data_IF_369472487324
#
_entry.id   IF_369472487324
#
_cell.length_a   1.000
_cell.length_b   1.000
_cell.length_c   1.000
_cell.angle_alpha   90.00
_cell.angle_beta   90.00
_cell.angle_gamma   90.00
#
_symmetry.space_group_name_H-M   'P 1'
#
loop_
_entity.id
_entity.type
_entity.pdbx_description
1 polymer ?
#
# COMPACT_ATOMS: atom_id res chain seq x y z
N UNK A 1 -9.83 -29.39 -22.62
CA UNK A 1 -9.31 -28.17 -21.88
C UNK A 1 -10.73 -27.64 -20.96
N UNK A 2 -10.88 -28.01 -19.72
CA UNK A 2 -12.18 -27.61 -18.67
C UNK A 2 -11.80 -26.00 -18.33
N UNK A 3 -12.47 -25.51 -18.80
CA UNK A 3 -12.79 -24.03 -18.77
C UNK A 3 -13.47 -24.29 -16.90
N UNK A 4 -12.81 -24.12 -16.14
CA UNK A 4 -12.94 -24.12 -14.97
C UNK A 4 -13.25 -22.91 -14.89
N UNK A 5 -15.15 -22.42 -14.36
CA UNK A 5 -15.28 -21.02 -14.43
C UNK A 5 -15.42 -20.58 -12.95
N UNK A 6 -14.33 -20.36 -12.72
CA UNK A 6 -14.02 -19.27 -11.46
C UNK A 6 -14.95 -18.04 -10.96
N UNK A 7 -15.98 -18.21 -10.27
CA UNK A 7 -16.41 -16.96 -10.06
C UNK A 7 -15.55 -15.71 -9.25
N UNK A 8 -16.21 -14.40 -9.30
CA UNK A 8 -15.63 -13.42 -9.00
C UNK A 8 -14.95 -13.30 -7.69
N UNK A 9 -16.01 -13.63 -6.61
CA UNK A 9 -15.53 -14.19 -5.25
C UNK A 9 -14.90 -15.37 -4.51
N UNK A 10 -14.82 -16.19 -5.52
CA UNK A 10 -13.74 -17.49 -5.29
C UNK A 10 -11.93 -16.63 -5.70
N UNK A 11 -12.49 -15.95 -6.94
CA UNK A 11 -10.91 -15.75 -7.00
C UNK A 11 -9.83 -14.65 -5.88
N UNK A 12 -11.23 -13.76 -5.53
CA UNK A 12 -11.17 -12.90 -4.20
C UNK A 12 -10.48 -13.98 -2.93
N UNK A 13 -10.97 -15.19 -2.41
CA UNK A 13 -10.63 -15.54 -1.42
C UNK A 13 -9.57 -16.68 -1.58
N UNK A 14 -8.93 -17.14 -3.17
CA UNK A 14 -8.32 -17.68 -3.61
C UNK A 14 -7.44 -16.93 -3.25
N UNK A 15 -6.57 -15.61 -4.02
CA UNK A 15 -5.94 -14.76 -3.72
C UNK A 15 -5.44 -14.29 -2.64
N UNK A 16 -6.63 -14.05 -1.93
CA UNK A 16 -6.14 -13.80 -0.34
C UNK A 16 -5.19 -14.82 0.24
N UNK A 17 -5.81 -15.88 0.34
CA UNK A 17 -5.43 -17.44 0.99
C UNK A 17 -4.18 -18.42 0.39
N UNK A 18 -3.75 -17.56 -0.54
CA UNK A 18 -2.62 -18.01 -1.22
C UNK A 18 -1.63 -16.95 -1.00
N UNK A 19 -1.81 -15.65 -0.90
CA UNK A 19 -0.94 -14.67 -0.49
C UNK A 19 -0.45 -14.97 1.21
N UNK A 20 -1.51 -15.03 2.01
CA UNK A 20 -1.76 -15.02 3.68
C UNK A 20 -0.56 -16.55 3.84
N UNK A 21 -0.86 -17.52 2.93
CA UNK A 21 -0.44 -18.85 3.25
C UNK A 21 1.37 -18.42 2.48
N UNK A 22 1.56 -18.25 1.63
CA UNK A 22 3.12 -17.93 1.01
C UNK A 22 3.83 -17.03 1.88
N UNK A 23 2.98 -15.48 2.00
CA UNK A 23 4.06 -15.09 2.96
C UNK A 23 4.01 -15.56 4.37
N UNK A 24 2.93 -16.31 5.46
CA UNK A 24 2.64 -16.12 6.76
C UNK A 24 3.89 -17.79 7.00
N UNK A 25 4.07 -18.57 6.04
CA UNK A 25 4.95 -19.23 5.95
C UNK A 25 6.69 -18.75 6.28
N UNK A 26 6.69 -17.74 6.16
CA UNK A 26 7.89 -16.89 6.21
C UNK A 26 8.83 -16.39 7.60
N UNK A 27 7.48 -15.95 8.11
CA UNK A 27 7.27 -15.52 9.18
C UNK A 27 7.73 -16.24 10.51
N UNK A 28 8.25 -17.24 10.72
CA UNK A 28 8.48 -17.79 11.81
C UNK A 28 10.25 -17.69 12.03
N UNK A 29 10.88 -17.46 10.48
CA UNK A 29 12.15 -17.37 9.98
C UNK A 29 13.18 -16.15 10.34
N UNK A 30 12.18 -14.92 10.02
CA UNK A 30 12.17 -13.41 10.25
C UNK A 30 12.75 -12.77 11.88
N UNK A 31 13.38 -12.55 12.15
CA UNK A 31 13.36 -11.83 13.63
C UNK A 31 13.49 -10.42 13.59
N UNK A 32 12.32 -9.96 14.29
CA UNK A 32 11.98 -8.61 14.59
C UNK A 32 13.20 -7.67 14.45
N UNK A 33 13.30 -6.66 13.69
CA UNK A 33 14.48 -5.53 13.38
C UNK A 33 14.47 -4.56 14.55
N UNK A 34 15.54 -4.13 14.51
CA UNK A 34 15.73 -3.25 15.62
C UNK A 34 16.12 -1.46 14.73
N UNK A 35 16.09 -0.70 14.91
CA UNK A 35 14.81 0.13 16.02
C UNK A 35 13.72 0.13 15.63
N UNK A 36 13.14 -0.29 14.18
CA UNK A 36 11.39 0.67 13.61
C UNK A 36 10.53 -0.66 13.99
N UNK A 37 10.88 -2.00 13.49
CA UNK A 37 9.77 -3.42 14.10
C UNK A 37 9.73 -3.17 15.61
N UNK A 38 10.99 -2.85 16.20
CA UNK A 38 11.15 -3.06 17.92
C UNK A 38 10.29 -2.17 18.57
N UNK A 39 10.21 -0.97 17.99
CA UNK A 39 9.05 0.37 18.58
C UNK A 39 7.67 -0.27 18.53
N UNK A 40 7.47 -0.61 17.46
CA UNK A 40 5.66 -1.11 16.92
C UNK A 40 5.51 -2.15 18.23
N UNK A 41 6.68 -3.21 18.16
CA UNK A 41 6.18 -4.40 18.68
C UNK A 41 6.28 -4.24 20.59
N UNK A 42 7.45 -3.52 20.76
CA UNK A 42 7.49 -3.19 22.41
C UNK A 42 6.08 -2.15 22.55
N UNK A 43 5.64 -1.57 21.91
CA UNK A 43 4.64 -0.49 22.13
C UNK A 43 3.50 -1.28 21.91
N UNK A 44 3.19 -1.93 21.54
CA UNK A 44 1.84 -2.90 21.28
C UNK A 44 2.15 -3.95 22.98
N UNK A 45 3.10 -4.55 23.18
CA UNK A 45 3.18 -4.86 24.23
C UNK A 45 2.98 -4.53 25.76
N UNK A 46 3.68 -3.03 25.70
CA UNK A 46 3.06 -2.41 27.26
C UNK A 46 1.77 -1.61 27.02
N UNK A 47 1.52 -1.45 25.89
CA UNK A 47 -0.08 -1.05 25.73
C UNK A 47 -1.22 -2.35 26.23
N UNK A 48 -0.88 -4.01 26.08
CA UNK A 48 -1.32 -4.76 26.62
C UNK A 48 -1.09 -5.52 28.15
N UNK A 49 -0.11 -5.03 28.17
CA UNK A 49 0.14 -5.71 29.90
C UNK A 49 -0.21 -4.29 30.68
N UNK A 50 -0.17 -3.13 30.57
CA UNK A 50 -1.30 -2.17 30.83
C UNK A 50 -2.68 -1.97 30.84
N UNK A 51 -3.15 -2.49 29.92
CA UNK A 51 -4.64 -2.72 29.25
C UNK A 51 -4.65 -1.08 28.92
N UNK A 52 -4.03 -0.57 28.33
CA UNK A 52 -4.07 0.99 27.65
C UNK A 52 -4.24 0.80 26.08
N UNK A 53 -5.11 0.90 25.85
CA UNK A 53 -6.15 0.59 24.14
C UNK A 53 -5.91 2.00 23.75
N UNK A 54 -5.84 2.90 24.59
CA UNK A 54 -6.08 4.35 24.20
C UNK A 54 -4.32 5.18 23.82
N UNK A 55 -3.54 5.21 24.87
CA UNK A 55 -2.45 5.67 24.78
C UNK A 55 -0.83 5.12 24.36
N UNK A 56 -0.86 4.44 23.32
CA UNK A 56 0.72 4.28 22.88
C UNK A 56 1.76 4.21 23.77
N UNK A 57 2.67 3.51 23.94
CA UNK A 57 3.69 3.82 25.20
C UNK A 57 4.51 2.52 24.65
N UNK A 58 6.15 3.00 25.07
CA UNK A 58 7.23 1.97 25.12
C UNK A 58 7.72 2.39 26.38
N UNK A 59 8.04 1.01 27.05
CA UNK A 59 8.44 0.77 28.79
C UNK A 59 7.23 1.55 29.31
N UNK A 60 7.50 3.12 30.38
CA UNK A 60 6.43 3.37 31.04
C UNK A 60 6.47 5.11 30.57
N UNK A 61 6.87 5.27 28.75
CA UNK A 61 6.65 6.39 28.47
C UNK A 61 5.42 6.33 27.33
N UNK A 62 4.71 7.68 27.30
CA UNK A 62 4.07 7.53 26.28
C UNK A 62 4.72 7.92 24.58
N UNK A 63 3.99 7.13 23.53
CA UNK A 63 4.97 7.43 22.25
C UNK A 63 3.77 7.55 21.56
N UNK A 64 4.18 9.08 21.06
CA UNK A 64 3.38 9.90 20.13
C UNK A 64 3.68 9.65 18.71
N UNK A 65 4.55 8.66 18.19
CA UNK A 65 4.94 8.15 16.64
C UNK A 65 3.73 8.06 16.14
N UNK A 66 2.83 7.17 16.33
CA UNK A 66 1.87 6.57 15.03
C UNK A 66 0.46 6.81 16.01
N UNK A 67 -0.44 6.65 15.01
CA UNK A 67 -2.30 6.33 15.65
C UNK A 67 -1.88 5.30 15.84
N UNK A 68 -3.41 4.52 16.49
CA UNK A 68 -3.19 3.56 17.32
C UNK A 68 -3.25 2.09 16.20
N UNK A 69 -4.03 1.87 15.16
CA UNK A 69 -4.73 0.82 14.63
C UNK A 69 -3.40 -0.61 13.92
N UNK A 70 -2.27 0.09 14.31
CA UNK A 70 -1.57 -1.05 14.16
C UNK A 70 -0.73 -1.63 15.11
N UNK A 71 -1.02 -0.79 16.27
CA UNK A 71 -0.85 -0.95 18.10
C UNK A 71 -2.19 -2.34 18.06
N UNK A 72 -3.40 -1.31 17.65
CA UNK A 72 -4.25 -2.37 18.20
C UNK A 72 -4.99 -3.98 17.22
N UNK A 73 -3.75 -3.92 16.20
CA UNK A 73 -3.99 -4.89 15.24
C UNK A 73 -3.00 -6.12 16.01
N UNK A 74 -1.37 -5.82 16.63
CA UNK A 74 -0.96 -6.09 17.31
C UNK A 74 -1.28 -6.95 18.74
N UNK A 75 -2.24 -6.02 19.16
CA UNK A 75 -2.75 -6.79 20.84
C UNK A 75 -3.29 -7.32 20.68
N UNK A 76 -4.65 -7.58 19.88
CA UNK A 76 -5.47 -8.75 19.41
C UNK A 76 -4.37 -10.06 19.00
N UNK A 77 -3.78 -9.88 18.20
CA UNK A 77 -3.26 -10.90 17.77
C UNK A 77 -2.34 -11.85 18.77
N UNK A 78 -1.23 -10.47 19.81
CA UNK A 78 -1.01 -10.96 20.55
C UNK A 78 -1.64 -11.68 21.82
N UNK A 79 -3.01 -10.99 21.77
CA UNK A 79 -3.96 -11.60 22.98
C UNK A 79 -4.89 -13.24 22.57
N UNK A 80 -4.52 -13.02 21.40
CA UNK A 80 -5.35 -14.58 21.30
C UNK A 80 -4.51 -15.72 20.81
N UNK A 81 -2.94 -15.35 20.56
CA UNK A 81 -2.00 -16.22 19.94
C UNK A 81 -0.41 -16.28 20.42
N UNK A 82 -0.47 -15.49 21.83
CA UNK A 82 0.33 -15.26 22.66
C UNK A 82 1.64 -14.07 21.93
N UNK A 83 2.42 -14.20 22.31
CA UNK A 83 3.57 -12.99 21.86
C UNK A 83 4.97 -13.62 21.50
N UNK A 84 4.99 -13.33 19.75
CA UNK A 84 6.23 -14.10 19.43
C UNK A 84 6.60 -13.03 17.87
N UNK A 85 7.92 -13.32 17.47
CA UNK A 85 8.16 -12.68 16.16
C UNK A 85 7.26 -12.96 14.82
N UNK A 86 6.41 -14.60 15.06
CA UNK A 86 5.95 -15.01 13.98
C UNK A 86 4.40 -14.59 14.18
N UNK A 87 3.55 -14.02 15.36
CA UNK A 87 2.52 -13.49 15.62
C UNK A 87 2.52 -12.28 15.54
N UNK A 88 3.66 -11.27 15.80
CA UNK A 88 3.77 -10.13 15.34
C UNK A 88 3.56 -9.61 14.14
N UNK A 89 4.16 -10.56 13.08
CA UNK A 89 3.83 -10.38 11.64
C UNK A 89 2.34 -10.83 11.10
N UNK A 90 1.70 -11.50 11.78
CA UNK A 90 0.35 -11.77 11.07
C UNK A 90 -0.82 -10.62 10.90
N UNK A 91 -0.44 -9.48 11.89
CA UNK A 91 -1.54 -8.23 10.77
C UNK A 91 -0.61 -7.84 9.44
N UNK A 92 0.23 -7.59 9.31
CA UNK A 92 0.51 -7.16 8.08
C UNK A 92 0.60 -8.24 7.10
N UNK A 93 0.66 -9.79 7.24
CA UNK A 93 0.71 -10.41 6.51
C UNK A 93 -0.87 -10.31 5.94
N UNK A 94 -2.03 -10.82 6.91
CA UNK A 94 -3.16 -10.19 6.64
C UNK A 94 -3.88 -9.54 5.60
N UNK A 95 -3.24 -7.74 6.40
CA UNK A 95 -3.46 -7.02 5.73
C UNK A 95 -2.71 -7.08 4.05
N UNK A 96 -1.37 -7.42 3.51
CA UNK A 96 -1.35 -7.94 2.29
C UNK A 96 -1.53 -8.86 1.90
N UNK A 97 -2.27 -10.25 2.27
CA UNK A 97 -3.34 -11.07 1.34
C UNK A 97 -4.57 -10.07 1.11
N UNK A 98 -4.94 -9.31 1.93
CA UNK A 98 -6.13 -8.48 1.71
C UNK A 98 -5.97 -7.33 0.37
N UNK A 99 -4.69 -6.64 0.45
CA UNK A 99 -4.26 -5.76 -0.78
C UNK A 99 -4.14 -6.34 -2.04
N UNK A 100 -3.67 -7.53 -1.69
CA UNK A 100 -4.00 -7.92 -3.09
C UNK A 100 -5.31 -8.63 -3.94
N UNK A 101 -6.41 -9.28 -2.79
CA UNK A 101 -7.22 -9.14 -3.23
C UNK A 101 -8.27 -8.03 -3.55
N UNK A 102 -8.18 -6.82 -2.70
CA UNK A 102 -8.64 -6.14 -3.32
C UNK A 102 -7.90 -5.06 -4.87
N UNK A 103 -6.59 -5.36 -4.90
CA UNK A 103 -5.95 -5.11 -6.10
C UNK A 103 -6.73 -5.71 -7.33
N UNK A 104 -6.89 -6.89 -7.04
CA UNK A 104 -7.80 -7.68 -8.15
C UNK A 104 -9.40 -6.85 -8.42
N UNK A 105 -9.71 -6.92 -7.34
CA UNK A 105 -11.12 -6.47 -6.85
C UNK A 105 -11.47 -4.66 -7.73
N UNK A 106 -10.61 -3.93 -7.22
CA UNK A 106 -10.46 -2.65 -8.14
C UNK A 106 -9.97 -3.00 -8.98
N UNK A 107 -9.35 -3.08 -10.12
CA UNK A 107 -8.72 -3.80 -11.24
C UNK A 107 -9.85 -4.01 -12.21
N UNK A 108 -10.52 -4.92 -11.78
CA UNK A 108 -11.83 -5.64 -12.41
C UNK A 108 -12.51 -4.90 -12.72
N UNK A 109 -13.39 -3.97 -11.09
CA UNK A 109 -14.14 -2.75 -11.22
C UNK A 109 -14.17 -2.01 -12.32
N UNK A 110 -12.59 -1.47 -12.50
CA UNK A 110 -12.22 -0.09 -13.11
C UNK A 110 -12.31 -0.77 -14.92
N UNK A 111 -11.23 -1.81 -15.12
CA UNK A 111 -10.71 -1.87 -16.35
C UNK A 111 -11.59 -3.44 -16.69
N UNK A 112 -12.48 -3.65 -16.20
CA UNK A 112 -13.17 -4.80 -16.58
C UNK A 112 -13.03 -6.46 -17.38
N UNK A 113 -11.75 -6.10 -17.04
CA UNK A 113 -10.96 -7.39 -17.90
C UNK A 113 -10.36 -8.35 -16.38
N UNK A 114 -10.60 -9.70 -16.31
CA UNK A 114 -10.29 -10.58 -15.67
C UNK A 114 -8.98 -10.94 -15.78
N UNK A 115 -8.39 -10.90 -16.56
CA UNK A 115 -6.99 -11.38 -17.11
C UNK A 115 -6.06 -10.12 -16.31
N UNK A 116 -6.23 -8.82 -16.84
CA UNK A 116 -5.68 -8.09 -15.91
C UNK A 116 -5.97 -7.92 -14.87
N UNK A 117 -7.09 -7.70 -14.20
CA UNK A 117 -7.07 -7.98 -12.76
C UNK A 117 -6.24 -9.02 -11.78
N UNK A 118 -6.18 -10.06 -12.36
CA UNK A 118 -5.16 -11.28 -12.35
C UNK A 118 -3.70 -10.95 -12.06
N UNK A 119 -3.67 -10.79 -13.22
CA UNK A 119 -2.26 -9.80 -13.48
C UNK A 119 -1.41 -8.94 -12.65
N UNK A 120 -2.63 -8.16 -12.35
CA UNK A 120 -2.36 -6.86 -11.10
C UNK A 120 -2.07 -7.80 -9.93
N UNK A 121 -3.26 -8.34 -9.53
CA UNK A 121 -2.75 -9.16 -7.97
C UNK A 121 -1.58 -9.69 -7.75
N UNK A 122 -1.06 -10.98 -8.97
CA UNK A 122 0.40 -11.45 -9.20
C UNK A 122 1.49 -10.26 -9.27
N UNK A 123 1.22 -9.50 -10.11
CA UNK A 123 2.12 -8.56 -9.94
C UNK A 123 2.63 -7.70 -8.70
N UNK A 124 1.23 -7.43 -8.32
CA UNK A 124 1.60 -7.01 -6.69
C UNK A 124 2.48 -7.92 -5.68
N UNK A 125 1.59 -9.06 -5.76
CA UNK A 125 2.17 -9.83 -4.52
C UNK A 125 3.65 -10.25 -5.06
N UNK A 126 4.57 -10.63 -6.11
CA UNK A 126 5.80 -10.13 -6.50
C UNK A 126 6.64 -9.19 -6.60
N UNK A 127 6.10 -7.97 -6.03
CA UNK A 127 6.92 -6.96 -6.17
C UNK A 127 7.56 -6.49 -5.18
N UNK A 128 9.12 -6.32 -5.30
CA UNK A 128 10.31 -6.44 -4.21
C UNK A 128 9.42 -5.31 -3.13
N UNK A 129 9.36 -4.05 -2.89
CA UNK A 129 8.69 -3.49 -1.99
C UNK A 129 7.90 -4.13 -0.95
N UNK A 130 6.62 -4.36 -2.04
CA UNK A 130 5.51 -5.01 -1.26
C UNK A 130 5.29 -6.03 -0.29
N UNK A 131 6.42 -6.78 -1.27
CA UNK A 131 6.60 -8.30 -0.43
C UNK A 131 7.52 -8.39 1.19
N UNK A 132 8.29 -6.80 0.68
CA UNK A 132 9.38 -7.01 2.31
C UNK A 132 7.95 -5.87 3.15
N UNK A 133 7.64 -5.20 2.62
CA UNK A 133 6.43 -4.50 3.87
C UNK A 133 5.44 -5.13 4.23
N UNK A 134 5.10 -6.09 3.22
CA UNK A 134 3.76 -7.36 4.05
C UNK A 134 4.59 -8.62 5.30
N UNK A 135 5.81 -8.27 5.23
CA UNK A 135 6.64 -8.94 6.20
C UNK A 135 6.96 -8.12 7.23
N UNK A 136 7.04 -6.55 7.37
CA UNK A 136 7.13 -5.72 8.24
C UNK A 136 6.40 -5.49 9.12
N UNK A 137 6.99 -5.53 10.60
CA UNK A 137 6.01 -4.88 11.24
C UNK A 137 6.11 -3.61 11.66
N UNK A 138 5.34 -2.97 10.06
CA UNK A 138 4.96 -1.25 10.11
C UNK A 138 3.74 -1.05 9.62
N UNK A 139 3.44 0.06 9.92
CA UNK A 139 2.29 0.88 9.18
C UNK A 139 1.86 1.08 8.36
N UNK A 140 3.09 0.88 7.27
CA UNK A 140 3.04 1.41 5.84
C UNK A 140 2.33 0.09 4.99
N UNK A 141 2.41 -1.05 5.58
CA UNK A 141 1.24 -2.33 4.54
C UNK A 141 -0.20 -1.58 5.19
N UNK A 142 -0.46 -1.43 6.20
CA UNK A 142 -2.09 -1.32 6.32
C UNK A 142 -2.43 0.22 5.35
N UNK A 143 -1.22 1.48 5.60
CA UNK A 143 -1.69 3.07 4.90
C UNK A 143 -1.73 2.45 3.38
N UNK A 144 -0.87 1.43 2.87
CA UNK A 144 -1.06 0.69 1.15
C UNK A 144 -2.45 0.30 1.20
N UNK A 145 -2.92 -0.43 1.98
CA UNK A 145 -4.27 -1.00 1.52
C UNK A 145 -5.14 -0.21 1.59
N UNK A 146 -5.53 1.02 2.52
CA UNK A 146 -6.50 2.18 2.82
C UNK A 146 -6.17 3.00 1.77
N UNK A 147 -4.99 3.21 1.54
CA UNK A 147 -4.92 4.36 -0.09
C UNK A 147 -5.31 2.86 -1.44
N UNK A 148 -5.43 2.17 -1.59
CA UNK A 148 -5.62 1.69 -2.43
C UNK A 148 -7.35 1.57 -2.70
N UNK A 149 -7.95 1.35 -1.34
CA UNK A 149 -9.26 1.53 -1.12
C UNK A 149 -10.13 2.93 -1.37
N UNK A 150 -9.09 3.92 -0.83
CA UNK A 150 -9.20 5.50 -1.24
C UNK A 150 -9.36 5.35 -2.71
N UNK A 151 -8.48 5.46 -3.60
CA UNK A 151 -8.47 5.85 -5.08
C UNK A 151 -8.98 5.36 -5.64
N UNK A 152 -9.30 3.98 -5.17
CA UNK A 152 -10.39 2.57 -5.84
C UNK A 152 -11.70 3.04 -6.06
N UNK A 153 -12.38 3.15 -5.09
CA UNK A 153 -13.41 3.62 -4.25
C UNK A 153 -13.85 5.08 -4.90
N UNK A 154 -12.99 6.09 -4.62
CA UNK A 154 -13.31 7.40 -5.25
C UNK A 154 -13.62 7.63 -6.78
N UNK A 155 -12.15 6.46 -7.59
CA UNK A 155 -12.52 6.62 -9.07
C UNK A 155 -13.43 6.10 -9.30
N UNK A 156 -13.80 5.02 -9.03
CA UNK A 156 -15.66 4.51 -9.20
C UNK A 156 -17.04 5.55 -8.84
N UNK A 157 -16.83 5.98 -7.85
CA UNK A 157 -17.10 7.18 -7.32
C UNK A 157 -17.61 8.34 -8.47
N UNK A 158 -17.03 9.05 -8.66
CA UNK A 158 -16.37 9.74 -9.60
C UNK A 158 -17.20 9.42 -11.21
N UNK A 159 -16.43 8.35 -11.63
CA UNK A 159 -16.75 7.72 -12.76
C UNK A 159 -17.95 7.48 -13.00
N UNK A 160 -18.77 6.49 -12.36
CA UNK A 160 -20.30 6.30 -11.88
C UNK A 160 -21.72 6.65 -11.48
N UNK A 161 -21.01 8.07 -10.44
CA UNK A 161 -21.92 8.91 -9.80
C UNK A 161 -22.69 8.26 -8.70
N UNK A 162 -21.34 7.43 -7.78
CA UNK A 162 -21.79 6.69 -7.15
C UNK A 162 -21.38 7.33 -5.61
N UNK A 163 -22.53 7.37 -4.89
CA UNK A 163 -21.95 8.13 -3.46
C UNK A 163 -21.94 7.00 -2.28
N UNK A 164 -22.36 5.58 -2.96
CA UNK A 164 -21.94 4.74 -1.74
C UNK A 164 -20.20 4.43 -1.73
N UNK A 165 -20.00 4.50 -3.07
CA UNK A 165 -18.16 4.34 -3.23
C UNK A 165 -17.52 5.67 -2.89
N UNK A 166 -17.77 6.50 -2.51
CA UNK A 166 -17.50 7.54 -1.66
C UNK A 166 -17.85 7.81 -0.60
N UNK A 167 -18.75 6.88 0.63
CA UNK A 167 -18.62 6.48 1.34
C UNK A 167 -17.65 4.89 1.86
N UNK A 168 -17.38 4.39 0.92
CA UNK A 168 -16.27 2.78 1.19
C UNK A 168 -14.79 3.96 0.89
N UNK A 169 -14.86 5.16 0.20
CA UNK A 169 -13.50 5.69 0.43
C UNK A 169 -12.57 6.22 1.25
N UNK A 170 -14.28 7.04 2.47
CA UNK A 170 -14.21 7.80 3.64
C UNK A 170 -13.94 6.57 4.69
N UNK A 171 -14.37 5.97 4.60
CA UNK A 171 -14.20 4.98 5.51
C UNK A 171 -12.53 4.10 5.60
N UNK A 172 -12.26 4.41 4.29
CA UNK A 172 -10.70 4.24 4.35
C UNK A 172 -10.37 4.89 4.49
N UNK A 173 -10.34 6.59 4.42
CA UNK A 173 -9.30 7.54 4.92
C UNK A 173 -9.39 7.43 6.28
N UNK A 174 -10.89 7.05 6.93
CA UNK A 174 -10.26 7.59 8.23
C UNK A 174 -9.45 6.36 8.74
N UNK A 175 -9.96 5.16 8.30
CA UNK A 175 -8.51 3.95 9.04
C UNK A 175 -7.20 4.34 8.63
N UNK A 176 -6.73 5.14 7.10
CA UNK A 176 -5.66 5.55 6.89
C UNK A 176 -5.28 6.33 8.19
N UNK A 177 -5.89 7.88 8.43
CA UNK A 177 -5.61 8.58 9.06
C UNK A 177 -5.11 7.75 10.77
N UNK A 178 -6.04 6.61 11.38
CA UNK A 178 -5.82 5.73 12.62
C UNK A 178 -4.64 5.20 12.25
N UNK A 179 -3.99 5.24 10.83
CA UNK A 179 -2.82 4.32 11.05
C UNK A 179 -1.68 5.06 10.81
N UNK A 180 -1.70 6.43 10.14
CA UNK A 180 -0.48 6.86 9.78
C UNK A 180 -0.47 8.77 10.27
N UNK A 181 -1.68 9.05 10.55
CA UNK A 181 -1.97 10.15 11.06
C UNK A 181 -2.71 11.47 9.47
N UNK A 182 -2.40 12.39 9.66
CA UNK A 182 -3.31 13.46 8.53
C UNK A 182 -3.26 13.10 7.54
N UNK A 183 -1.64 12.17 7.17
CA UNK A 183 -1.37 11.82 6.06
C UNK A 183 -2.07 11.18 4.89
N UNK A 184 -2.44 10.15 6.01
CA UNK A 184 -3.59 9.51 5.33
C UNK A 184 -4.89 9.67 4.31
N UNK A 185 -5.06 10.81 5.16
CA UNK A 185 -6.26 11.91 4.31
C UNK A 185 -5.87 12.82 3.47
N UNK A 186 -4.57 13.91 3.62
CA UNK A 186 -3.80 15.17 3.38
C UNK A 186 -3.58 15.13 1.68
N UNK A 187 -2.82 13.48 1.91
CA UNK A 187 -2.31 13.36 0.62
C UNK A 187 -3.32 12.63 -0.70
N UNK A 188 -4.09 11.66 -0.44
CA UNK A 188 -5.00 11.22 -1.01
C UNK A 188 -6.21 12.64 -1.43
N UNK A 189 -6.47 13.34 -0.57
CA UNK A 189 -7.37 14.31 -1.00
C UNK A 189 -6.84 14.99 -2.16
N UNK A 190 -5.53 15.74 -1.43
CA UNK A 190 -4.79 16.85 -2.81
C UNK A 190 -4.57 15.82 -4.01
N UNK A 191 -4.34 14.54 -4.55
CA UNK A 191 -4.37 13.85 -5.59
C UNK A 191 -5.95 13.89 -6.01
N UNK A 192 -6.64 13.46 -5.17
CA UNK A 192 -8.18 13.48 -6.01
C UNK A 192 -8.91 14.67 -6.47
N UNK A 193 -8.53 16.10 -5.46
CA UNK A 193 -8.49 17.73 -6.11
C UNK A 193 -7.58 17.68 -7.46
N UNK A 194 -6.89 17.58 -7.30
CA UNK A 194 -5.96 17.58 -8.60
C UNK A 194 -6.60 17.25 -10.03
N UNK A 195 -6.90 15.44 -9.79
CA UNK A 195 -8.33 14.32 -10.59
C UNK A 195 -9.12 15.13 -10.95
N UNK A 196 -9.60 15.91 -10.37
CA UNK A 196 -11.12 16.45 -10.32
C UNK A 196 -10.94 17.78 -11.18
N UNK A 197 -9.86 18.56 -10.97
CA UNK A 197 -9.84 19.60 -11.59
C UNK A 197 -9.21 19.60 -13.35
N UNK A 198 -8.49 18.09 -13.24
CA UNK A 198 -7.81 17.79 -14.87
C UNK A 198 -8.72 16.73 -15.24
N UNK A 199 -9.57 16.80 -14.87
CA UNK A 199 -10.95 15.72 -15.67
C UNK A 199 -10.95 15.66 -16.56
N UNK A 200 -11.55 17.11 -16.80
CA UNK A 200 -12.09 17.76 -17.98
C UNK A 200 -11.10 17.33 -19.24
N UNK A 201 -9.90 17.23 -18.99
CA UNK A 201 -8.78 17.11 -20.43
C UNK A 201 -9.19 15.47 -20.87
N UNK A 202 -9.44 14.31 -19.87
CA UNK A 202 -9.56 13.23 -20.37
C UNK A 202 -10.87 13.14 -21.62
N UNK A 203 -10.62 11.77 -22.10
CA UNK A 203 -11.29 11.22 -22.82
C UNK A 203 -12.49 10.67 -22.54
N UNK A 204 -12.47 10.74 -21.24
CA UNK A 204 -14.07 10.57 -20.75
C UNK A 204 -15.43 11.36 -21.13
N UNK A 205 -16.55 11.20 -21.27
CA UNK A 205 -17.44 12.24 -22.14
C UNK A 205 -17.56 13.73 -21.45
N UNK A 206 -17.16 14.64 -22.20
CA UNK A 206 -16.89 16.03 -21.70
C UNK A 206 -17.42 16.75 -20.88
N UNK A 207 -19.55 16.24 -21.45
CA UNK A 207 -20.74 16.46 -21.45
C UNK A 207 -21.07 16.12 -19.74
N UNK A 208 -21.00 15.06 -19.44
CA UNK A 208 -21.65 14.13 -18.56
C UNK A 208 -20.52 14.57 -16.97
N UNK A 209 -19.45 14.51 -17.47
CA UNK A 209 -18.16 15.01 -16.43
C UNK A 209 -18.01 16.56 -15.78
N UNK A 210 -18.78 17.34 -15.01
CA UNK A 210 -18.57 18.23 -14.68
C UNK A 210 -17.95 19.01 -12.94
N UNK A 211 -17.09 19.59 -12.78
CA UNK A 211 -16.49 19.97 -11.81
C UNK A 211 -17.39 19.81 -10.23
N UNK A 212 -18.42 20.41 -10.70
CA UNK A 212 -19.47 20.29 -9.50
C UNK A 212 -20.21 19.76 -9.47
N UNK A 213 -20.51 18.26 -10.30
CA UNK A 213 -20.72 17.09 -10.33
C UNK A 213 -19.64 16.15 -9.32
N UNK A 214 -18.61 15.89 -9.32
CA UNK A 214 -17.41 15.71 -9.05
C UNK A 214 -17.54 16.34 -7.44
N UNK A 215 -17.43 17.32 -7.11
CA UNK A 215 -17.50 18.28 -5.75
C UNK A 215 -18.64 18.27 -5.00
N UNK A 216 -20.17 17.89 -5.54
CA UNK A 216 -21.18 17.08 -4.50
C UNK A 216 -20.88 15.79 -4.56
N UNK A 217 -20.41 14.82 -5.29
CA UNK A 217 -20.01 13.64 -4.60
C UNK A 217 -18.82 13.48 -3.67
N UNK A 218 -17.91 14.13 -3.80
CA UNK A 218 -16.30 14.58 -3.06
C UNK A 218 -17.15 14.98 -1.64
N UNK A 219 -18.02 16.04 -1.52
CA UNK A 219 -18.60 16.44 -0.40
C UNK A 219 -20.02 15.65 -0.02
N UNK A 220 -20.16 14.37 -0.11
CA UNK A 220 -21.10 13.25 0.66
C UNK A 220 -21.29 13.60 2.15
N UNK A 221 -22.17 14.23 2.26
CA UNK A 221 -22.35 14.09 3.72
C UNK A 221 -22.08 13.27 4.72
N UNK A 222 -22.63 11.85 4.67
CA UNK A 222 -22.66 10.84 5.36
C UNK A 222 -20.96 10.32 5.13
N UNK A 223 -20.46 10.53 4.19
CA UNK A 223 -19.32 10.25 4.56
C UNK A 223 -18.40 10.73 5.15
N UNK A 224 -18.53 12.07 5.31
CA UNK A 224 -17.56 13.22 6.46
C UNK A 224 -18.30 12.68 7.42
N UNK A 225 -19.47 12.19 8.17
CA UNK A 225 -20.01 11.50 9.13
C UNK A 225 -19.03 10.86 9.76
N UNK A 226 -19.23 9.64 8.69
CA UNK A 226 -18.72 8.02 8.83
C UNK A 226 -17.41 8.69 9.12
N UNK A 227 -16.15 9.44 8.56
CA UNK A 227 -14.63 9.89 8.68
C UNK A 227 -14.65 10.46 9.97
N UNK A 228 -15.56 11.02 10.60
CA UNK A 228 -15.40 11.66 11.33
C UNK A 228 -16.02 10.60 13.19
N UNK A 229 -16.75 10.32 12.91
CA UNK A 229 -17.01 9.23 13.54
C UNK A 229 -16.50 8.23 14.32
N UNK A 230 -15.75 7.86 12.85
CA UNK A 230 -14.29 6.54 13.14
C UNK A 230 -13.07 7.16 13.40
N UNK A 231 -12.24 7.87 12.91
CA UNK A 231 -11.53 8.90 13.27
C UNK A 231 -11.29 9.48 14.62
N UNK A 232 -12.41 10.56 14.76
CA UNK A 232 -11.67 11.42 15.91
C UNK A 232 -11.69 11.10 17.27
N UNK A 233 -12.78 9.99 17.77
CA UNK A 233 -12.64 9.46 18.71
C UNK A 233 -11.43 9.25 19.60
N UNK A 234 -10.19 8.61 18.54
CA UNK A 234 -9.09 8.23 19.48
C UNK A 234 -8.06 9.81 19.59
N UNK A 235 -8.41 10.52 18.56
CA UNK A 235 -7.67 12.00 18.55
C UNK A 235 -8.27 12.51 19.96
N UNK A 236 -9.61 12.51 20.12
CA UNK A 236 -10.19 13.47 21.43
C UNK A 236 -9.64 12.72 22.67
N UNK A 237 -9.76 11.58 22.50
CA UNK A 237 -9.88 10.19 23.59
C UNK A 237 -8.06 10.99 24.04
N UNK A 238 -6.91 10.94 22.92
CA UNK A 238 -5.62 11.37 23.20
C UNK A 238 -5.33 12.99 23.89
N UNK A 239 -6.13 13.45 23.73
CA UNK A 239 -6.10 15.10 23.47
C UNK A 239 -6.69 15.27 25.08
N UNK A 240 -7.87 14.74 25.21
CA UNK A 240 -8.07 14.69 26.89
C UNK A 240 -7.36 13.96 27.68
N UNK A 241 -6.36 12.80 27.68
CA UNK A 241 -6.13 12.63 28.47
C UNK A 241 -4.09 13.61 28.69
N UNK A 242 -3.71 13.41 27.39
CA UNK A 242 -2.68 14.47 27.58
C UNK A 242 -2.29 15.91 27.16
N UNK A 243 -3.03 16.26 26.69
CA UNK A 243 -3.60 17.82 26.46
C UNK A 243 -2.44 17.92 25.24
N UNK A 244 -2.01 19.12 25.66
CA UNK A 244 -0.89 19.86 24.36
C UNK A 244 0.85 18.81 24.31
N UNK A 245 0.91 17.87 25.48
CA UNK A 245 2.06 17.41 24.56
C UNK A 245 1.41 15.93 23.78
N UNK A 246 0.52 15.78 23.73
CA UNK A 246 -0.31 15.03 22.69
C UNK A 246 0.26 15.79 21.24
N UNK A 247 -0.59 17.06 21.24
CA UNK A 247 -0.11 18.13 19.84
C UNK A 247 0.98 17.99 19.67
N UNK A 248 2.23 18.65 20.58
CA UNK A 248 3.69 18.99 20.45
C UNK A 248 4.14 17.69 20.29
N UNK A 249 3.70 16.45 20.54
CA UNK A 249 4.78 15.45 20.52
C UNK A 249 4.53 14.76 18.85
N UNK A 250 3.04 15.37 18.54
CA UNK A 250 2.64 14.00 17.13
C UNK A 250 2.33 14.70 16.10
N UNK A 251 1.69 15.97 16.24
CA UNK A 251 2.19 17.05 15.28
C UNK A 251 2.90 17.62 14.96
N UNK A 252 3.64 17.96 15.99
CA UNK A 252 4.47 19.15 15.97
C UNK A 252 5.81 17.95 15.64
N UNK A 253 6.46 17.09 16.71
CA UNK A 253 7.86 16.51 16.40
C UNK A 253 7.43 15.51 15.37
N UNK A 254 6.49 14.51 15.22
CA UNK A 254 6.64 13.36 14.37
C UNK A 254 5.81 14.05 13.12
N UNK A 255 5.13 14.80 12.78
CA UNK A 255 3.89 15.25 11.49
C UNK A 255 5.36 16.59 11.17
N UNK A 256 5.00 17.65 11.56
CA UNK A 256 5.99 18.97 11.21
C UNK A 256 7.75 19.09 10.98
N UNK A 257 8.08 18.15 12.03
CA UNK A 257 9.63 18.49 12.28
C UNK A 257 10.17 17.05 11.61
N UNK A 258 9.45 15.81 11.46
CA UNK A 258 10.30 15.19 10.33
C UNK A 258 9.52 15.26 8.86
N UNK A 259 8.70 16.81 8.28
CA UNK A 259 9.15 16.80 7.46
C UNK A 259 9.81 18.03 7.20
N UNK A 260 10.41 18.87 7.52
CA UNK A 260 11.42 20.16 7.74
C UNK A 260 12.86 19.75 8.28
N UNK A 261 13.11 18.95 9.01
CA UNK A 261 14.46 18.28 9.79
C UNK A 261 14.12 16.67 9.21
N UNK A 262 15.36 16.82 8.49
CA UNK A 262 15.70 15.05 8.05
C UNK A 262 16.27 14.34 9.59
N UNK A 263 15.71 13.17 9.51
CA UNK A 263 16.03 11.87 10.64
C UNK A 263 17.73 11.11 10.10
N UNK A 264 17.44 11.37 8.56
CA UNK A 264 18.39 10.63 7.97
C UNK A 264 19.71 11.43 6.84
N UNK A 265 20.25 12.34 7.72
CA UNK A 265 20.66 13.54 6.49
C UNK A 265 21.59 13.04 5.48
N UNK A 266 22.13 11.66 5.19
CA UNK A 266 22.85 11.23 4.68
C UNK A 266 21.98 10.72 3.04
N UNK A 267 20.30 10.70 3.46
CA UNK A 267 19.37 10.35 2.09
C UNK A 267 18.50 11.59 1.51
N UNK A 268 19.35 12.79 2.80
CA UNK A 268 17.77 14.04 2.59
C UNK A 268 18.46 14.56 0.82
N UNK A 269 18.28 13.77 0.08
CA UNK A 269 18.70 14.15 -1.51
C UNK A 269 17.56 14.04 -2.52
N UNK A 270 17.08 14.66 -3.42
CA UNK A 270 16.05 15.18 -4.38
C UNK A 270 16.27 13.84 -5.16
N UNK A 271 17.11 13.40 -5.42
CA UNK A 271 17.08 12.24 -6.46
C UNK A 271 16.71 10.39 -5.65
N UNK A 272 16.63 11.00 -4.60
CA UNK A 272 16.41 9.62 -3.53
C UNK A 272 15.32 8.69 -4.37
N UNK A 273 14.45 9.12 -4.31
CA UNK A 273 12.86 8.23 -5.01
C UNK A 273 13.15 8.00 -6.67
N UNK A 274 13.82 8.91 -6.99
CA UNK A 274 14.08 8.13 -8.33
C UNK A 274 15.11 6.48 -8.85
N UNK A 275 16.17 6.78 -7.44
CA UNK A 275 16.12 5.50 -7.60
C UNK A 275 15.38 4.75 -7.07
N UNK A 276 14.98 4.83 -5.31
CA UNK A 276 14.32 3.98 -4.58
C UNK A 276 12.77 2.97 -5.99
N UNK A 277 12.38 4.46 -6.48
CA UNK A 277 10.94 3.59 -7.02
C UNK A 277 11.09 2.41 -8.28
N UNK A 278 12.42 2.35 -9.34
CA UNK A 278 12.64 1.72 -9.87
C UNK A 278 13.18 0.12 -9.39
N UNK A 279 13.87 0.32 -7.95
CA UNK A 279 14.17 -0.77 -7.72
C UNK A 279 13.00 -1.58 -6.22
N UNK A 280 12.07 -0.53 -6.31
CA UNK A 280 10.78 -0.84 -5.17
C UNK A 280 9.76 -1.64 -6.63
N UNK A 281 9.48 -1.43 -7.89
CA UNK A 281 8.92 -2.50 -8.62
C UNK A 281 9.75 -3.82 -9.38
N UNK A 282 10.89 -3.76 -8.84
CA UNK A 282 11.43 -5.28 -8.92
C UNK A 282 10.80 -6.39 -8.94
N UNK A 283 10.78 -7.69 -9.72
CA UNK A 283 11.28 -7.74 -11.04
C UNK A 283 10.38 -6.59 -11.98
N UNK A 284 9.29 -5.96 -12.01
CA UNK A 284 8.23 -5.56 -13.30
C UNK A 284 9.03 -4.24 -13.64
N UNK A 285 10.06 -3.54 -13.23
CA UNK A 285 10.28 -2.38 -13.42
C UNK A 285 10.51 -1.84 -15.42
N UNK A 286 11.36 -3.45 -16.18
CA UNK A 286 11.07 -3.08 -17.23
C UNK A 286 9.68 -2.93 -18.30
N UNK A 287 8.80 -3.63 -17.79
CA UNK A 287 7.54 -3.39 -18.05
C UNK A 287 6.89 -2.12 -17.47
N UNK A 288 7.05 -1.20 -16.68
CA UNK A 288 6.69 -0.75 -16.30
C UNK A 288 7.05 0.43 -16.98
N UNK A 289 8.26 0.71 -16.85
CA UNK A 289 9.16 1.72 -17.87
C UNK A 289 8.20 1.86 -19.52
N UNK A 290 8.31 0.12 -20.26
CA UNK A 290 7.75 0.47 -21.19
C UNK A 290 6.45 0.91 -21.46
N UNK A 291 5.97 0.49 -20.96
CA UNK A 291 4.47 1.21 -20.26
C UNK A 291 3.84 2.55 -20.58
N UNK A 292 5.11 2.90 -19.62
CA UNK A 292 4.67 4.03 -19.35
C UNK A 292 5.26 5.65 -20.55
N UNK A 293 5.98 4.43 -21.79
CA UNK A 293 6.65 5.53 -23.06
C UNK A 293 4.82 5.45 -23.99
N UNK A 294 4.19 4.50 -23.62
CA UNK A 294 2.76 4.23 -24.58
C UNK A 294 1.69 4.66 -23.60
N UNK A 295 1.52 5.38 -22.72
CA UNK A 295 0.72 5.40 -21.98
C UNK A 295 -0.01 6.27 -22.41
N UNK A 296 -1.78 6.45 -22.22
CA UNK A 296 -2.55 7.30 -23.12
C UNK A 296 -3.12 8.29 -21.79
N UNK A 297 -2.39 9.06 -22.07
CA UNK A 297 -2.67 9.98 -20.50
C UNK A 297 -4.28 10.74 -20.24
N UNK A 298 -4.91 10.31 -21.71
CA UNK A 298 -6.33 11.27 -21.62
C UNK A 298 -7.41 10.25 -21.33
N UNK A 299 -6.88 8.83 -21.12
CA UNK A 299 -7.49 7.80 -20.59
C UNK A 299 -7.86 7.96 -18.83
N UNK A 300 -9.44 8.36 -18.35
CA UNK A 300 -9.51 8.89 -17.11
C UNK A 300 -8.76 8.40 -16.14
N UNK A 301 -8.58 6.62 -15.99
CA UNK A 301 -7.48 6.30 -15.11
C UNK A 301 -6.43 6.29 -15.05
N UNK A 302 -5.86 6.97 -16.24
CA UNK A 302 -4.07 6.65 -16.29
C UNK A 302 -3.92 8.33 -15.86
N UNK A 303 -4.87 9.07 -16.17
CA UNK A 303 -4.77 10.48 -15.65
C UNK A 303 -4.97 10.25 -13.90
N UNK A 304 -5.54 9.95 -13.26
CA UNK A 304 -5.45 9.45 -11.97
C UNK A 304 -4.32 8.75 -11.93
N UNK A 305 -3.86 7.90 -12.08
CA UNK A 305 -2.80 7.05 -12.25
C UNK A 305 -1.37 7.97 -11.69
N UNK A 306 -1.19 8.79 -13.04
CA UNK A 306 -0.32 10.11 -13.22
C UNK A 306 -0.17 10.96 -12.18
N UNK A 307 -1.23 11.22 -12.37
CA UNK A 307 -1.45 12.53 -11.01
C UNK A 307 -0.58 11.61 -9.40
N UNK A 308 -1.67 10.92 -9.25
CA UNK A 308 -1.13 9.71 -7.89
C UNK A 308 0.54 9.77 -8.07
N UNK A 309 1.05 9.26 -9.25
CA UNK A 309 2.36 8.70 -8.97
C UNK A 309 3.34 10.03 -9.13
N UNK A 310 2.98 10.85 -9.52
CA UNK A 310 3.72 12.37 -9.92
C UNK A 310 3.84 13.17 -8.45
N UNK A 311 2.37 13.08 -7.77
CA UNK A 311 2.06 13.83 -6.62
C UNK A 311 2.96 13.22 -5.34
N UNK A 312 2.66 11.81 -5.17
CA UNK A 312 3.86 10.79 -4.42
C UNK A 312 5.14 11.16 -4.20
N UNK A 313 5.52 11.04 -5.94
CA UNK A 313 6.93 11.47 -5.75
C UNK A 313 7.46 12.74 -5.22
N UNK A 314 6.63 13.36 -5.61
CA UNK A 314 7.23 15.30 -5.36
C UNK A 314 7.21 15.47 -3.86
N UNK A 315 6.16 15.08 -3.37
CA UNK A 315 5.56 15.48 -1.91
C UNK A 315 6.90 14.67 -0.94
N UNK A 316 7.10 13.33 -1.01
CA UNK A 316 7.97 12.76 -0.66
C UNK A 316 9.60 13.40 -0.79
N UNK A 317 9.74 13.60 -1.97
CA UNK A 317 11.06 14.21 -2.27
C UNK A 317 11.30 15.40 -2.31
N UNK A 318 10.46 16.22 -1.64
CA UNK A 318 10.95 17.73 -0.86
C UNK A 318 10.36 17.64 0.49
N UNK A 319 10.11 16.68 1.52
CA UNK A 319 10.07 16.00 2.55
C UNK A 319 11.29 15.82 3.18
N UNK A 320 12.31 16.74 4.21
CA UNK A 320 13.50 15.86 4.73
C UNK A 320 14.01 14.81 5.08
N UNK A 321 12.56 14.17 5.94
CA UNK A 321 13.25 12.69 6.23
C UNK A 321 12.42 11.89 4.59
N UNK A 322 13.43 10.86 4.55
CA UNK A 322 13.25 9.92 3.64
C UNK A 322 13.46 8.38 4.08
N UNK A 323 11.99 7.43 4.35
CA UNK A 323 12.42 6.41 4.46
C UNK A 323 11.78 5.65 2.75
N UNK A 324 12.69 4.31 2.58
CA UNK A 324 11.79 3.81 1.72
C UNK A 324 10.41 3.02 1.44
N UNK A 325 9.96 3.20 2.25
CA UNK A 325 8.54 2.76 1.91
C UNK A 325 7.40 4.17 1.94
N UNK A 326 7.99 5.31 1.75
CA UNK A 326 7.10 6.49 1.72
C UNK A 326 6.36 6.60 0.42
N UNK A 327 7.26 5.83 -0.81
CA UNK A 327 6.75 6.04 -2.30
C UNK A 327 5.74 4.48 -2.34
N UNK A 328 5.76 3.92 -1.42
CA UNK A 328 5.28 2.72 -1.32
C UNK A 328 3.49 2.80 -1.79
N UNK A 329 2.60 3.66 -2.03
CA UNK A 329 1.26 4.08 -2.05
C UNK A 329 1.92 4.07 -4.15
N UNK A 330 2.75 4.70 -3.97
CA UNK A 330 2.90 5.09 -5.86
C UNK A 330 3.24 3.94 -6.78
N UNK A 331 3.27 2.88 -5.93
CA UNK A 331 3.22 1.54 -7.10
C UNK A 331 2.30 1.20 -7.83
N UNK A 332 1.07 1.36 -6.80
CA UNK A 332 -0.21 1.18 -7.25
C UNK A 332 -0.52 1.39 -8.65
N UNK A 333 -0.38 2.94 -9.36
CA UNK A 333 -0.82 2.57 -10.86
C UNK A 333 0.36 2.21 -11.57
N UNK A 334 1.48 1.96 -11.21
CA UNK A 334 2.52 1.14 -12.07
C UNK A 334 2.43 -0.34 -12.03
N UNK A 335 1.74 -1.22 -10.95
CA UNK A 335 1.10 -2.45 -11.43
C UNK A 335 0.13 -2.55 -12.30
N UNK A 336 -0.80 -1.49 -12.40
CA UNK A 336 -2.21 -1.38 -13.13
C UNK A 336 -1.42 -1.11 -14.63
N UNK A 337 -0.22 -0.32 -14.63
CA UNK A 337 0.14 -0.46 -15.90
C UNK A 337 1.18 -1.09 -16.44
N UNK A 338 1.62 -1.99 -16.11
CA UNK A 338 2.74 -3.07 -16.37
C UNK A 338 1.58 -4.45 -16.10
N UNK A 339 0.48 -4.46 -15.23
CA UNK A 339 -0.25 -5.52 -16.17
C UNK A 339 -1.10 -5.55 -17.17
N UNK A 340 -1.00 -4.15 -17.71
CA UNK A 340 -1.71 -4.16 -19.06
C UNK A 340 -1.02 -4.40 -19.86
N UNK A 341 0.18 -3.82 -19.74
CA UNK A 341 1.62 -4.12 -20.78
C UNK A 341 1.76 -5.52 -21.26
N UNK A 342 1.70 -6.48 -19.62
CA UNK A 342 1.95 -8.03 -19.90
C UNK A 342 0.47 -8.58 -20.69
N UNK A 343 -0.37 -8.61 -20.38
CA UNK A 343 -1.41 -8.84 -21.40
C UNK A 343 -1.38 -8.04 -22.77
N UNK A 344 -0.93 -6.97 -23.12
CA UNK A 344 -0.77 -6.81 -24.55
C UNK A 344 0.35 -7.54 -25.17
N UNK A 345 0.96 -7.77 -24.16
CA UNK A 345 2.59 -8.52 -24.74
C UNK A 345 2.54 -9.91 -25.10
N UNK A 346 1.57 -11.03 -24.33
CA UNK A 346 1.06 -12.03 -24.63
C UNK A 346 0.34 -12.38 -25.59
N UNK A 347 -0.76 -11.33 -25.97
CA UNK A 347 -1.99 -11.81 -26.42
C UNK A 347 -2.19 -10.89 -28.21
N UNK A 348 -1.24 -9.82 -28.04
CA UNK A 348 -0.51 -9.51 -29.38
C UNK A 348 0.70 -9.92 -29.90
N UNK A 349 0.22 -11.21 -31.19
CA UNK A 349 1.73 -11.69 -31.67
C UNK A 349 2.92 -10.49 -32.58
N UNK A 350 2.49 -9.00 -33.00
CA UNK A 350 3.42 -8.55 -33.41
C UNK A 350 4.39 -8.08 -31.93
N UNK A 351 3.79 -8.38 -30.61
CA UNK A 351 4.50 -8.29 -29.61
C UNK A 351 5.28 -8.62 -28.65
N UNK A 352 4.83 -9.83 -28.54
CA UNK A 352 5.06 -11.05 -27.93
C UNK A 352 6.80 -11.78 -28.08
N UNK A 353 7.85 -11.14 -29.12
CA UNK A 353 8.78 -11.23 -29.18
C UNK A 353 9.85 -10.14 -28.27
N UNK A 354 8.98 -9.62 -27.32
CA UNK A 354 9.59 -8.37 -26.74
C UNK A 354 9.20 -9.38 -24.67
N UNK A 355 8.54 -10.07 -24.72
CA UNK A 355 7.98 -11.00 -23.53
C UNK A 355 8.98 -11.45 -22.78
N UNK A 356 9.72 -11.88 -23.58
CA UNK A 356 11.58 -12.75 -23.27
C UNK A 356 12.44 -11.31 -22.53
N UNK A 357 12.08 -10.16 -23.13
CA UNK A 357 12.96 -9.33 -22.72
C UNK A 357 12.82 -8.58 -21.48
N UNK A 358 11.41 -8.73 -21.85
CA UNK A 358 10.62 -7.55 -20.35
C UNK A 358 9.94 -7.97 -19.33
N UNK A 359 9.67 -8.95 -19.48
CA UNK A 359 9.38 -10.29 -18.13
C UNK A 359 10.22 -11.56 -18.12
N UNK A 360 9.97 -11.97 -18.80
CA UNK A 360 10.95 -13.52 -18.38
C UNK A 360 12.27 -13.09 -18.12
N UNK A 361 12.84 -12.90 -18.32
CA UNK A 361 14.37 -12.45 -18.52
C UNK A 361 14.80 -11.29 -17.06
N UNK A 362 14.05 -10.33 -17.16
CA UNK A 362 14.06 -9.95 -15.49
C UNK A 362 13.39 -10.38 -14.23
N UNK A 363 12.48 -11.11 -14.78
CA UNK A 363 12.11 -12.20 -13.14
C UNK A 363 12.94 -13.22 -13.28
N UNK A 364 13.28 -13.97 -14.29
CA UNK A 364 14.78 -14.85 -14.18
C UNK A 364 15.87 -14.06 -13.74
N UNK A 365 16.26 -13.30 -13.37
CA UNK A 365 17.69 -12.54 -12.88
C UNK A 365 16.94 -12.09 -11.72
N UNK A 366 15.76 -11.83 -11.63
CA UNK A 366 15.79 -11.03 -9.84
C UNK A 366 15.71 -12.90 -8.83
N UNK A 367 15.18 -13.80 -9.85
CA UNK A 367 15.22 -14.96 -9.05
C UNK A 367 16.21 -15.67 -8.78
N UNK A 368 16.87 -15.19 -9.66
CA UNK A 368 18.62 -15.68 -9.24
C UNK A 368 19.68 -14.93 -8.10
N UNK A 369 18.92 -13.94 -8.36
CA UNK A 369 19.55 -12.63 -7.80
C UNK A 369 19.50 -13.16 -5.65
N UNK A 370 17.81 -13.42 -6.26
CA UNK A 370 17.28 -13.78 -4.14
C UNK A 370 18.08 -15.10 -4.27
N UNK A 371 17.97 -15.93 -4.94
CA UNK A 371 18.28 -17.32 -4.59
C UNK A 371 20.03 -17.22 -3.84
N UNK A 372 20.61 -16.57 -5.15
CA UNK A 372 22.40 -16.47 -4.48
C UNK A 372 22.34 -15.82 -3.06
N UNK A 373 21.44 -14.31 -2.82
CA UNK A 373 21.49 -13.92 -1.55
C UNK A 373 21.33 -14.46 -0.71
N UNK A 374 19.47 -15.42 -0.63
CA UNK A 374 19.74 -16.66 0.09
C UNK A 374 20.78 -18.11 0.87
N UNK A 375 21.65 -17.78 -0.41
CA UNK A 375 22.29 -18.91 -0.06
C UNK A 375 23.93 -18.43 0.12
N UNK A 376 24.04 -16.86 0.19
CA UNK A 376 24.79 -16.41 1.05
C UNK A 376 24.62 -16.38 2.46
N UNK A 377 23.68 -16.04 2.65
CA UNK A 377 23.31 -15.51 3.83
C UNK A 377 23.04 -16.81 4.84
N UNK A 378 22.39 -17.65 4.71
CA UNK A 378 21.86 -18.74 5.27
C UNK A 378 22.42 -20.17 4.55
N UNK A 379 24.08 -20.42 5.36
CA UNK A 379 24.89 -21.41 5.00
C UNK A 379 24.55 -22.49 5.49
N UNK A 380 23.69 -22.91 6.80
CA UNK A 380 22.62 -23.65 7.87
C UNK A 380 21.48 -23.96 7.12
N UNK A 381 20.76 -22.89 6.31
CA UNK A 381 19.63 -23.29 6.34
C UNK A 381 19.16 -23.32 4.49
N UNK A 382 20.20 -23.77 3.55
CA UNK A 382 20.29 -23.49 2.08
C UNK A 382 19.07 -24.02 1.41
N UNK A 383 18.40 -25.01 2.03
CA UNK A 383 17.99 -25.86 1.47
C UNK A 383 16.07 -25.53 1.59
N UNK A 384 15.91 -25.05 2.96
CA UNK A 384 14.57 -24.50 3.38
C UNK A 384 14.31 -23.16 2.77
N UNK A 385 15.45 -22.44 2.45
CA UNK A 385 14.90 -21.58 1.90
C UNK A 385 15.15 -21.26 0.92
N UNK A 386 15.86 -22.14 -0.26
CA UNK A 386 15.84 -22.25 -1.60
C UNK A 386 14.33 -22.79 -1.91
N UNK A 387 13.80 -23.38 -1.41
CA UNK A 387 12.38 -24.17 -1.36
C UNK A 387 11.17 -22.87 -1.26
N UNK A 388 10.99 -21.89 -0.02
CA UNK A 388 10.87 -21.08 0.15
C UNK A 388 10.89 -19.49 -1.08
N UNK A 389 12.15 -19.92 -1.40
CA UNK A 389 11.97 -18.60 -2.38
C UNK A 389 11.26 -19.25 -3.67
N UNK A 390 11.53 -19.96 -4.14
CA UNK A 390 11.19 -21.08 -5.17
C UNK A 390 9.27 -20.84 -5.24
N UNK A 391 8.59 -21.01 -3.95
CA UNK A 391 7.32 -20.97 -3.90
C UNK A 391 6.81 -19.18 -3.70
N UNK A 392 7.04 -18.46 -3.27
CA UNK A 392 7.38 -16.94 -3.05
C UNK A 392 7.33 -16.65 -4.61
N UNK A 393 8.55 -17.17 -5.60
CA UNK A 393 8.67 -16.72 -7.14
C UNK A 393 7.80 -17.60 -8.01
N UNK A 394 6.92 -18.17 -7.48
CA UNK A 394 5.62 -18.87 -8.46
C UNK A 394 4.62 -18.66 -8.33
#
# INVERSE_FOLDING_TARGET
MFKININHQTRIIALFLITVISYGFYNAYIPITDPVESNYVLSAITMLTHNSWISPMIYDHVWYDKPPLTYWALMICYKLFGISDFVSRIPNTLIGGASVSLMYHMVYRIKQSVPVAVTSAILLMSTLQFWYISHAVITDGFLFFFSLAIFGYAYLAFTNNDKTSMMKAYIAAAFAVLTKGPIGLLLPGLILLVFMVLQKYSKANKDEISLLRNLKIAFTPLGIVLFFAIASPWYIAMYSIHGQDFISGFLGLQNVGRALVSEHPKFDVWYYYLIIMPLALLPWTPVVIYQLRKLDWKESFNLLGSIWFVIILLFYSIVATKYLTYTLPAIIPCIIWGSEAIINLLFNPNLSKYCTSLVTLPFGIYTCILGIGVAVSASDYILEYMIIVSIGAL
#
